data_IF_595021863023
#
_entry.id   IF_595021863023
#
_cell.length_a   1.000
_cell.length_b   1.000
_cell.length_c   1.000
_cell.angle_alpha   90.00
_cell.angle_beta   90.00
_cell.angle_gamma   90.00
#
_symmetry.space_group_name_H-M   'P 1'
#
loop_
_entity.id
_entity.type
_entity.pdbx_description
1 polymer ?
#
# COMPACT_ATOMS: atom_id res chain seq x y z
N UNK A 1 15.51 -22.50 -11.83
CA UNK A 1 15.34 -21.95 -12.80
C UNK A 1 14.63 -20.09 -12.97
N UNK A 2 15.34 -19.06 -13.69
CA UNK A 2 14.52 -18.21 -13.49
C UNK A 2 14.21 -17.69 -14.81
N UNK A 3 12.94 -17.52 -14.99
CA UNK A 3 12.01 -16.64 -16.13
C UNK A 3 12.92 -15.53 -16.86
N UNK A 4 12.82 -15.10 -18.25
CA UNK A 4 12.89 -13.97 -18.97
C UNK A 4 12.44 -12.78 -18.11
N UNK A 5 13.77 -11.76 -17.96
CA UNK A 5 13.24 -10.32 -17.45
C UNK A 5 11.77 -10.12 -17.83
N UNK A 6 10.80 -9.80 -16.90
CA UNK A 6 9.35 -9.51 -17.31
C UNK A 6 8.27 -10.43 -17.22
N UNK A 7 8.83 -11.96 -16.83
CA UNK A 7 7.75 -12.66 -16.99
C UNK A 7 7.86 -13.79 -15.41
N UNK A 8 6.69 -13.81 -14.92
CA UNK A 8 6.85 -14.00 -13.87
C UNK A 8 6.94 -15.55 -13.71
N UNK A 9 7.49 -15.77 -12.29
CA UNK A 9 7.97 -17.62 -12.26
C UNK A 9 7.08 -17.78 -11.14
N UNK A 10 6.25 -18.92 -11.38
CA UNK A 10 5.75 -19.54 -10.19
C UNK A 10 6.68 -20.37 -9.82
N UNK A 11 5.95 -20.86 -8.31
CA UNK A 11 7.40 -21.86 -7.50
C UNK A 11 7.90 -23.37 -7.92
N UNK A 12 6.88 -23.88 -8.72
CA UNK A 12 7.59 -24.67 -10.00
C UNK A 12 8.21 -24.77 -10.52
N UNK A 13 8.71 -23.71 -11.13
CA UNK A 13 9.25 -22.61 -12.10
C UNK A 13 8.72 -22.28 -13.58
N UNK A 14 7.58 -22.69 -13.87
CA UNK A 14 6.79 -22.42 -15.20
C UNK A 14 6.96 -20.91 -15.01
N UNK A 15 6.90 -20.47 -16.36
CA UNK A 15 7.27 -19.04 -16.50
C UNK A 15 5.24 -18.36 -16.92
N UNK A 16 4.77 -16.99 -16.66
CA UNK A 16 3.55 -17.24 -17.23
C UNK A 16 3.73 -15.58 -17.71
N UNK A 17 2.89 -15.31 -18.47
CA UNK A 17 2.81 -13.72 -19.19
C UNK A 17 2.14 -12.74 -17.91
N UNK A 18 3.10 -11.30 -17.71
CA UNK A 18 2.74 -9.95 -16.78
C UNK A 18 0.77 -10.35 -17.66
N UNK A 19 0.46 -10.69 -18.37
CA UNK A 19 -1.03 -10.29 -18.54
C UNK A 19 -2.16 -11.45 -17.50
N UNK A 20 -1.25 -12.55 -17.38
CA UNK A 20 -1.89 -13.54 -16.39
C UNK A 20 -1.94 -13.01 -15.22
N UNK A 21 -0.86 -11.93 -14.54
CA UNK A 21 -0.76 -11.47 -13.04
C UNK A 21 -2.24 -10.53 -12.76
N UNK A 22 -2.56 -10.94 -11.80
CA UNK A 22 -3.68 -10.47 -11.38
C UNK A 22 -4.59 -10.19 -12.15
N UNK A 23 -5.31 -11.31 -13.27
CA UNK A 23 -6.27 -11.15 -14.02
C UNK A 23 -7.52 -12.09 -13.26
N UNK A 24 -7.47 -12.29 -11.81
CA UNK A 24 -8.89 -12.97 -11.25
C UNK A 24 -8.57 -14.77 -11.62
N UNK A 25 -7.62 -15.15 -12.87
CA UNK A 25 -7.40 -16.85 -12.75
C UNK A 25 -6.02 -17.28 -12.22
N UNK A 26 -6.02 -18.59 -11.77
CA UNK A 26 -5.00 -19.15 -10.91
C UNK A 26 -3.89 -20.20 -12.29
N UNK A 27 -3.48 -19.48 -13.01
CA UNK A 27 -2.50 -19.53 -13.90
C UNK A 27 -1.21 -20.75 -13.42
N UNK A 28 -0.95 -20.06 -12.23
CA UNK A 28 0.21 -20.60 -11.31
C UNK A 28 -0.62 -21.84 -10.54
N UNK A 29 0.34 -22.75 -10.53
CA UNK A 29 -0.19 -23.88 -9.63
C UNK A 29 0.13 -23.77 -8.14
N UNK A 30 0.30 -23.00 -7.84
CA UNK A 30 0.80 -21.98 -6.29
C UNK A 30 -0.51 -20.65 -6.12
N UNK A 31 -0.82 -20.76 -7.39
CA UNK A 31 -1.75 -19.14 -7.53
C UNK A 31 -0.63 -18.08 -7.37
N UNK A 32 0.41 -17.82 -7.62
CA UNK A 32 1.38 -16.94 -6.86
C UNK A 32 1.00 -15.70 -7.95
N UNK A 33 0.84 -15.52 -8.75
CA UNK A 33 -0.14 -15.00 -9.76
C UNK A 33 -0.90 -14.12 -9.26
N UNK A 34 -2.10 -14.25 -8.20
CA UNK A 34 -2.73 -13.83 -7.93
C UNK A 34 -2.63 -13.93 -6.36
N UNK A 35 -1.50 -14.57 -5.60
CA UNK A 35 -1.09 -13.60 -4.62
C UNK A 35 -1.05 -12.35 -4.05
N UNK A 36 -0.37 -11.26 -4.65
CA UNK A 36 -0.03 -10.57 -4.53
C UNK A 36 -0.31 -8.80 -4.95
N UNK A 37 -1.66 -9.14 -5.12
CA UNK A 37 -2.62 -8.59 -6.47
C UNK A 37 -2.62 -7.40 -5.39
N UNK A 38 -2.79 -6.19 -5.75
CA UNK A 38 -3.46 -5.22 -5.29
C UNK A 38 -4.59 -4.90 -5.28
N UNK A 39 -4.95 -4.51 -4.09
CA UNK A 39 -6.81 -4.52 -3.59
C UNK A 39 -6.60 -3.48 -2.68
N UNK A 40 -8.23 -2.46 -3.06
CA UNK A 40 -8.62 -1.93 -1.61
C UNK A 40 -9.52 -2.52 -0.64
N UNK A 41 -8.23 -2.16 0.42
CA UNK A 41 -9.51 -2.72 1.62
C UNK A 41 -9.96 -1.79 2.52
N UNK A 42 -10.60 -1.91 3.64
CA UNK A 42 -11.50 -0.76 4.52
C UNK A 42 -10.11 -0.74 5.57
N UNK A 43 -9.88 0.69 5.76
CA UNK A 43 -9.46 1.08 6.40
C UNK A 43 -9.41 1.30 7.89
N UNK A 44 -8.64 0.06 8.76
CA UNK A 44 -8.62 -0.14 10.15
C UNK A 44 -7.96 0.19 11.04
N UNK A 45 -7.50 2.20 11.05
CA UNK A 45 -6.58 2.00 11.93
C UNK A 45 -7.43 3.77 12.69
N UNK A 46 -7.34 3.50 14.23
CA UNK A 46 -8.14 4.21 15.11
C UNK A 46 -7.64 5.74 14.97
N UNK A 47 -6.88 5.75 14.28
CA UNK A 47 -6.16 7.66 14.25
C UNK A 47 -6.47 8.04 12.72
N UNK A 48 -7.12 7.37 11.91
CA UNK A 48 -6.77 7.24 10.36
C UNK A 48 -8.31 7.41 9.95
N UNK A 49 -9.17 7.37 10.98
CA UNK A 49 -11.10 8.10 10.77
C UNK A 49 -10.82 8.85 9.97
N UNK A 50 -11.55 9.41 9.31
CA UNK A 50 -12.64 10.54 8.66
C UNK A 50 -11.31 11.01 7.76
N UNK A 51 -10.45 10.40 7.16
CA UNK A 51 -9.29 11.22 6.58
C UNK A 51 -9.60 11.69 4.84
N UNK A 52 -10.91 11.60 4.74
CA UNK A 52 -11.29 12.09 3.32
C UNK A 52 -10.80 11.06 2.45
N UNK A 53 -10.82 9.19 2.70
CA UNK A 53 -10.67 8.18 2.52
C UNK A 53 -11.33 6.88 3.46
N UNK A 54 -11.69 6.34 3.12
CA UNK A 54 -12.21 4.92 3.73
C UNK A 54 -11.54 3.81 3.65
N UNK A 55 -10.81 3.43 2.43
CA UNK A 55 -10.13 2.56 1.90
C UNK A 55 -8.80 3.12 1.74
N UNK A 56 -7.76 1.84 2.20
CA UNK A 56 -6.77 1.65 1.90
C UNK A 56 -6.18 0.92 0.82
N UNK A 57 -4.67 0.93 -0.19
CA UNK A 57 -4.50 0.36 -1.18
C UNK A 57 -3.31 -0.77 -0.23
N UNK A 58 -3.63 -2.25 -0.86
CA UNK A 58 -2.70 -3.31 0.17
C UNK A 58 -2.17 -3.95 -1.44
N UNK A 59 -0.73 -4.65 -1.49
CA UNK A 59 -0.10 -4.01 -0.45
C UNK A 59 0.25 -2.97 -0.79
N UNK A 60 0.89 -2.43 0.65
CA UNK A 60 1.34 -0.77 0.94
C UNK A 60 3.22 -0.85 0.96
N UNK A 61 3.42 0.44 -0.54
CA UNK A 61 4.26 0.50 -0.63
C UNK A 61 5.79 0.89 -0.02
N UNK A 62 5.43 1.25 1.35
CA UNK A 62 5.94 1.80 2.33
C UNK A 62 6.57 0.34 3.12
N UNK A 63 5.96 -0.26 3.78
CA UNK A 63 6.27 -1.65 4.88
C UNK A 63 5.77 -3.02 3.66
N UNK A 64 5.28 -2.77 2.71
CA UNK A 64 4.95 -4.09 1.85
C UNK A 64 4.56 -5.07 2.59
N UNK A 65 3.41 -4.24 3.39
CA UNK A 65 2.13 -5.49 3.97
C UNK A 65 1.27 -5.31 3.52
N UNK A 66 0.81 -6.86 3.50
CA UNK A 66 -0.31 -7.61 2.67
C UNK A 66 -1.48 -7.14 3.17
N UNK A 67 -1.56 -7.42 4.41
CA UNK A 67 -3.02 -7.39 5.56
C UNK A 67 -3.16 -5.90 5.98
N UNK A 68 -4.13 -6.04 6.82
CA UNK A 68 -4.30 -4.86 7.45
C UNK A 68 -3.91 -5.05 8.71
N UNK A 69 -3.19 -5.74 9.51
CA UNK A 69 -2.61 -6.33 10.77
C UNK A 69 -1.04 -5.84 10.64
N UNK A 70 -0.60 -6.08 9.93
CA UNK A 70 0.63 -5.73 9.28
C UNK A 70 0.63 -4.24 9.29
N UNK A 71 0.04 -3.54 8.72
CA UNK A 71 -0.11 -2.36 8.50
C UNK A 71 -0.15 -1.58 9.51
N UNK A 72 -1.16 -2.23 10.76
CA UNK A 72 -1.49 -1.10 11.68
C UNK A 72 -0.43 -1.33 12.80
N UNK A 73 0.30 -2.47 13.04
CA UNK A 73 1.75 -3.03 13.59
C UNK A 73 2.99 -2.01 13.01
N UNK A 74 3.06 -1.51 11.81
CA UNK A 74 4.12 -1.00 11.24
C UNK A 74 3.69 0.51 11.46
N UNK A 75 2.47 1.23 11.41
CA UNK A 75 2.32 2.33 11.17
C UNK A 75 2.23 2.76 13.04
N UNK A 76 2.13 1.74 13.87
CA UNK A 76 1.90 2.10 15.43
C UNK A 76 3.11 2.13 15.96
N UNK A 77 4.32 1.66 14.98
CA UNK A 77 5.74 1.63 15.33
C UNK A 77 6.22 3.03 15.33
N UNK A 78 5.95 3.53 13.69
CA UNK A 78 6.27 4.82 13.16
C UNK A 78 5.75 5.42 14.08
N UNK A 79 4.92 5.41 14.50
CA UNK A 79 4.22 6.84 15.43
C UNK A 79 5.06 6.81 16.60
N UNK A 80 5.49 5.76 17.22
CA UNK A 80 6.14 6.08 18.31
C UNK A 80 7.28 5.99 18.18
N UNK A 81 7.96 5.88 17.23
CA UNK A 81 9.41 6.73 16.68
C UNK A 81 9.48 8.01 16.19
N UNK A 82 8.54 8.47 15.72
CA UNK A 82 8.46 10.27 16.23
C UNK A 82 8.05 10.51 17.44
N UNK A 83 9.08 11.93 17.20
CA UNK A 83 9.22 13.09 18.28
C UNK A 83 7.46 13.22 19.05
N UNK A 84 7.62 13.38 20.23
CA UNK A 84 6.57 14.03 20.63
C UNK A 84 5.66 15.57 19.92
N UNK A 85 6.95 16.26 19.63
CA UNK A 85 6.74 17.41 19.69
C UNK A 85 6.23 16.87 17.61
N UNK A 86 5.87 16.00 17.12
CA UNK A 86 5.20 15.34 15.65
C UNK A 86 4.07 15.12 16.21
N UNK A 87 3.08 15.16 16.69
CA UNK A 87 1.90 14.97 16.75
C UNK A 87 0.73 15.23 16.19
N UNK A 88 0.69 16.32 15.81
CA UNK A 88 -0.45 17.12 14.69
C UNK A 88 -0.09 16.89 13.05
N UNK A 89 0.68 15.39 12.66
CA UNK A 89 1.46 14.89 11.49
C UNK A 89 0.66 14.12 10.92
N UNK A 90 -0.24 13.89 11.70
CA UNK A 90 -0.50 11.59 11.89
C UNK A 90 -2.31 12.15 10.50
N UNK A 91 -2.65 13.18 10.17
CA UNK A 91 -2.97 13.18 8.70
C UNK A 91 -1.82 12.81 7.27
N UNK A 92 -0.82 13.49 7.44
CA UNK A 92 0.48 13.21 6.65
C UNK A 92 0.60 11.51 6.78
N UNK A 93 0.95 11.08 7.99
CA UNK A 93 1.04 9.89 7.97
C UNK A 93 0.46 8.46 7.50
N UNK A 94 -0.76 8.85 7.72
CA UNK A 94 -1.57 7.97 7.71
C UNK A 94 -1.89 7.84 6.04
N UNK A 95 -2.02 8.72 5.46
CA UNK A 95 -2.35 9.08 3.79
C UNK A 95 -0.79 8.86 3.28
N UNK A 96 0.31 8.44 3.41
CA UNK A 96 1.48 7.71 3.38
C UNK A 96 1.57 6.15 3.65
N UNK A 97 1.25 5.86 4.83
CA UNK A 97 1.10 3.89 4.95
C UNK A 97 -0.29 3.54 4.38
N UNK A 98 -1.10 4.35 4.62
CA UNK A 98 -2.68 4.22 3.94
C UNK A 98 -2.70 4.75 2.86
N UNK A 99 -1.91 4.41 2.02
CA UNK A 99 -2.48 5.13 0.56
C UNK A 99 -4.11 4.78 0.26
N UNK A 100 -4.23 6.32 -0.02
CA UNK A 100 -6.22 5.97 -0.73
C UNK A 100 -6.13 4.69 -1.22
N UNK A 101 -6.94 4.39 -1.56
CA UNK A 101 -7.42 3.28 -2.51
C UNK A 101 -8.63 4.05 -3.47
N UNK A 102 -8.31 3.92 -4.75
CA UNK A 102 -9.27 4.85 -5.56
C UNK A 102 -9.74 3.33 -6.88
N UNK A 103 -10.95 2.81 -6.92
CA UNK A 103 -11.42 1.85 -7.67
C UNK A 103 -11.12 2.24 -9.17
N UNK A 104 -10.67 1.41 -9.91
CA UNK A 104 -10.17 1.65 -11.14
C UNK A 104 -11.19 2.10 -12.18
N UNK A 105 -10.86 3.42 -12.66
CA UNK A 105 -11.90 4.13 -13.74
C UNK A 105 -11.40 3.16 -15.04
N UNK A 106 -12.37 2.36 -15.63
CA UNK A 106 -12.87 1.85 -16.69
C UNK A 106 -12.83 0.33 -16.72
N UNK A 107 -13.52 -0.60 -17.65
CA UNK A 107 -13.81 -1.84 -17.67
C UNK A 107 -12.15 -2.10 -18.37
N UNK A 108 -10.99 -2.71 -17.59
CA UNK A 108 -9.93 -3.90 -18.58
C UNK A 108 -8.66 -3.81 -17.76
N UNK A 109 -8.62 -5.13 -16.56
CA UNK A 109 -7.43 -5.48 -15.83
C UNK A 109 -6.50 -4.41 -15.03
N UNK A 110 -6.47 -4.96 -13.82
CA UNK A 110 -4.80 -4.61 -13.73
C UNK A 110 -4.77 -3.41 -12.10
N UNK A 111 -5.25 -3.84 -11.01
CA UNK A 111 -5.23 -3.66 -9.95
C UNK A 111 -5.48 -1.81 -9.47
N UNK A 112 -6.24 -1.64 -8.00
CA UNK A 112 -6.86 -0.06 -7.79
C UNK A 112 -5.57 0.89 -7.56
N UNK A 113 -5.19 2.34 -8.25
CA UNK A 113 -3.76 2.69 -8.10
C UNK A 113 -3.98 3.84 -6.72
N UNK A 114 -2.88 3.27 -5.81
CA UNK A 114 -2.59 4.29 -4.81
C UNK A 114 -2.64 5.71 -4.89
N UNK A 115 -3.66 6.71 -4.05
CA UNK A 115 -3.21 7.78 -3.90
C UNK A 115 -2.57 8.07 -2.94
N UNK A 116 -1.51 8.98 -3.19
CA UNK A 116 -0.26 9.69 -2.09
C UNK A 116 -0.68 11.11 -1.65
N UNK A 117 -0.11 10.96 -0.99
CA UNK A 117 0.27 12.78 0.14
C UNK A 117 0.80 13.36 -0.80
N UNK A 118 0.39 14.34 -0.91
CA UNK A 118 1.21 15.33 -2.22
C UNK A 118 2.74 15.96 -1.51
N UNK A 119 3.65 16.30 -2.53
CA UNK A 119 4.49 17.02 -1.52
C UNK A 119 4.54 17.83 -0.95
N UNK A 120 3.63 18.49 -0.58
CA UNK A 120 3.92 19.93 0.15
C UNK A 120 3.23 19.37 1.06
N UNK A 121 2.20 18.33 1.21
CA UNK A 121 1.99 17.89 2.97
C UNK A 121 3.14 16.98 3.54
N UNK A 122 3.97 16.70 2.44
CA UNK A 122 5.11 15.97 3.28
C UNK A 122 5.73 17.23 3.82
N UNK A 123 6.68 18.25 3.29
CA UNK A 123 7.04 19.08 3.53
C UNK A 123 6.07 19.82 4.92
N UNK A 124 5.32 20.07 5.18
CA UNK A 124 4.64 20.48 5.60
C UNK A 124 4.89 19.72 7.23
N UNK A 125 4.63 18.74 7.08
CA UNK A 125 4.70 17.67 7.93
C UNK A 125 6.20 17.88 9.05
N UNK A 126 6.88 18.14 7.80
CA UNK A 126 8.33 17.64 8.24
C UNK A 126 8.35 19.23 9.15
N UNK A 127 8.50 20.50 8.32
CA UNK A 127 8.72 21.42 9.08
C UNK A 127 7.59 21.90 9.87
N UNK A 128 6.60 21.22 10.26
CA UNK A 128 5.77 21.24 11.95
C UNK A 128 6.81 20.64 12.70
N UNK A 129 7.34 19.11 13.24
CA UNK A 129 8.09 18.58 13.40
C UNK A 129 9.49 19.20 13.79
N UNK A 130 10.09 19.85 13.02
CA UNK A 130 11.61 20.77 13.51
C UNK A 130 11.15 21.80 13.66
N UNK A 131 10.01 23.11 14.14
CA UNK A 131 9.61 24.11 14.50
C UNK A 131 9.85 23.46 16.33
N UNK A 132 9.02 22.28 16.42
CA UNK A 132 8.94 22.05 17.33
C UNK A 132 10.10 21.21 18.55
N UNK A 133 10.97 20.98 17.93
CA UNK A 133 12.36 20.85 18.62
C UNK A 133 13.15 21.51 19.02
#
# INVERSE_FOLDING_TARGET
AECPRGILTCDNGTCISPDYVCDGNSDCFDKKDEASCARCTRLEHPLCNNMGFTESRLPNKVFNCDDNDCLKKEFDKLLRSMDESCVNTEYFYCAYVFHGCLPARGAALSSPEPVLPCYEACTAARDYCYSQA
#
